data_IF_081391712731
#
_entry.id   IF_081391712731
#
_cell.length_a   1.000
_cell.length_b   1.000
_cell.length_c   1.000
_cell.angle_alpha   90.00
_cell.angle_beta   90.00
_cell.angle_gamma   90.00
#
_symmetry.space_group_name_H-M   'P 1'
#
loop_
_entity.id
_entity.type
_entity.pdbx_description
1 polymer ?
#
# COMPACT_ATOMS: atom_id res chain seq x y z
N UNK A 1 36.75 7.76 2.78
CA UNK A 1 36.63 6.69 2.37
C UNK A 1 35.51 5.89 2.50
N UNK A 2 35.32 5.29 1.23
CA UNK A 2 34.18 4.66 0.68
C UNK A 2 33.51 3.27 1.34
N UNK A 3 32.82 2.61 1.96
CA UNK A 3 33.02 1.86 2.81
C UNK A 3 32.31 1.07 1.18
N UNK A 4 33.15 0.06 1.14
CA UNK A 4 32.62 -0.86 0.09
C UNK A 4 31.51 -2.24 0.88
N UNK A 5 30.58 -2.07 0.39
CA UNK A 5 29.39 -2.88 1.08
C UNK A 5 29.10 -4.00 0.47
N UNK A 6 29.53 -5.03 1.06
CA UNK A 6 29.29 -6.58 0.87
C UNK A 6 28.26 -6.86 -0.55
N UNK A 7 28.65 -7.70 -1.31
CA UNK A 7 27.91 -8.03 -2.40
C UNK A 7 26.51 -7.86 -2.48
N UNK A 8 26.38 -9.50 -1.31
CA UNK A 8 24.96 -9.28 -1.00
C UNK A 8 23.96 -8.24 -0.56
N UNK A 9 24.34 -6.64 0.02
CA UNK A 9 23.43 -5.90 -0.04
C UNK A 9 23.60 -4.95 -1.30
N UNK A 10 24.34 -5.41 -2.44
CA UNK A 10 24.20 -4.74 -3.80
C UNK A 10 23.02 -5.51 -4.61
N UNK A 11 23.20 -6.47 -3.95
CA UNK A 11 21.85 -7.24 -4.61
C UNK A 11 20.87 -7.17 -4.15
N UNK A 12 20.76 -7.36 -2.99
CA UNK A 12 19.35 -7.04 -2.41
C UNK A 12 18.81 -5.77 -2.35
N UNK A 13 19.55 -4.66 -2.44
CA UNK A 13 19.03 -3.70 -2.86
C UNK A 13 18.82 -3.64 -4.83
N UNK A 14 19.33 -4.09 -5.07
CA UNK A 14 18.90 -4.45 -6.75
C UNK A 14 17.30 -4.95 -6.89
N UNK A 15 17.01 -6.27 -5.98
CA UNK A 15 15.96 -7.02 -6.04
C UNK A 15 15.08 -6.30 -5.31
N UNK A 16 14.93 -5.39 -4.70
CA UNK A 16 13.77 -4.52 -4.13
C UNK A 16 13.70 -3.39 -4.96
N UNK A 17 14.87 -2.71 -5.43
CA UNK A 17 14.24 -1.84 -6.46
C UNK A 17 13.74 -2.29 -8.30
N UNK A 18 14.28 -3.29 -8.42
CA UNK A 18 14.21 -3.83 -9.83
C UNK A 18 12.80 -4.88 -9.40
N UNK A 19 13.04 -5.84 -8.82
CA UNK A 19 11.36 -7.02 -8.34
C UNK A 19 10.51 -5.91 -7.56
N UNK A 20 10.52 -5.97 -6.64
CA UNK A 20 9.36 -5.58 -5.49
C UNK A 20 9.21 -3.81 -6.25
N UNK A 21 9.97 -3.23 -7.33
CA UNK A 21 9.32 -1.79 -7.54
C UNK A 21 9.96 -0.81 -6.52
N UNK A 22 10.04 -0.72 -5.62
CA UNK A 22 10.93 -0.37 -4.35
C UNK A 22 11.16 1.57 -4.87
N UNK A 23 11.23 2.55 -4.32
CA UNK A 23 11.96 3.54 -4.88
C UNK A 23 12.95 3.70 -3.85
N UNK A 24 14.14 4.61 -4.46
CA UNK A 24 15.40 4.76 -4.03
C UNK A 24 15.42 5.14 -2.48
N UNK A 25 15.10 5.75 -2.19
CA UNK A 25 14.33 5.83 -0.95
C UNK A 25 13.87 4.86 -0.08
N UNK A 26 12.65 4.14 -0.61
CA UNK A 26 12.28 2.90 0.71
C UNK A 26 14.01 2.02 0.46
N UNK A 27 14.11 1.40 -0.84
CA UNK A 27 15.22 0.47 -0.54
C UNK A 27 16.67 1.16 0.50
N UNK A 28 16.42 2.83 0.21
CA UNK A 28 17.75 3.33 1.55
C UNK A 28 17.26 2.86 2.60
N UNK A 29 16.02 3.16 3.47
CA UNK A 29 15.26 2.84 4.38
C UNK A 29 15.37 1.04 4.86
N UNK A 30 15.20 0.23 3.78
CA UNK A 30 15.30 -1.10 4.40
C UNK A 30 16.68 -1.73 4.06
N UNK A 31 17.56 -0.97 3.85
CA UNK A 31 19.11 -1.88 3.34
C UNK A 31 19.96 -1.13 4.18
N UNK A 32 19.72 0.36 4.69
CA UNK A 32 20.10 1.54 5.46
C UNK A 32 21.58 1.64 4.53
N UNK A 33 21.72 2.02 3.30
CA UNK A 33 22.30 2.11 2.28
C UNK A 33 21.82 3.66 1.65
N UNK A 34 22.41 4.59 1.38
CA UNK A 34 22.36 5.69 1.30
C UNK A 34 22.20 6.48 -0.44
N UNK A 35 20.66 6.72 -0.28
CA UNK A 35 20.57 7.18 -1.67
C UNK A 35 21.16 7.05 -2.95
N UNK A 36 22.03 8.17 -2.58
CA UNK A 36 23.14 8.36 -3.43
C UNK A 36 23.82 6.92 -4.36
N UNK A 37 24.49 6.31 -2.95
CA UNK A 37 24.99 5.05 -3.50
C UNK A 37 24.35 4.03 -4.10
N UNK A 38 22.72 4.00 -4.10
CA UNK A 38 21.94 3.20 -4.85
C UNK A 38 21.94 3.45 -5.84
N UNK A 39 21.56 5.05 -6.34
CA UNK A 39 21.76 5.95 -7.65
C UNK A 39 22.79 5.10 -8.25
N UNK A 40 23.71 5.24 -7.55
CA UNK A 40 25.48 5.34 -8.54
C UNK A 40 25.48 3.22 -8.77
N UNK A 41 24.95 2.93 -7.95
CA UNK A 41 25.11 1.47 -8.51
C UNK A 41 24.08 1.15 -9.73
N UNK A 42 22.76 1.58 -9.39
CA UNK A 42 21.34 1.66 -10.66
C UNK A 42 22.42 2.16 -12.09
N UNK A 43 23.37 3.15 -11.76
CA UNK A 43 23.96 3.23 -13.20
C UNK A 43 24.98 2.38 -13.36
N UNK A 44 25.59 2.11 -12.27
CA UNK A 44 27.05 1.14 -12.91
C UNK A 44 26.32 -0.13 -13.15
N UNK A 45 24.84 -0.83 -12.52
CA UNK A 45 24.14 -2.43 -12.99
C UNK A 45 23.15 -2.05 -13.76
N UNK A 46 22.69 -0.65 -14.54
CA UNK A 46 21.86 -1.12 -15.19
C UNK A 46 20.44 -1.63 -14.77
N UNK A 47 20.35 -1.24 -13.29
CA UNK A 47 19.22 -1.42 -12.68
C UNK A 47 17.50 -1.02 -13.40
N UNK A 48 17.93 0.23 -14.38
CA UNK A 48 16.56 1.06 -14.66
C UNK A 48 16.25 0.29 -15.99
N UNK A 49 17.10 -0.40 -16.73
CA UNK A 49 16.59 -1.28 -18.03
C UNK A 49 16.42 -2.43 -17.25
N UNK A 50 17.41 -2.97 -16.13
CA UNK A 50 16.47 -4.48 -15.81
C UNK A 50 15.04 -4.25 -15.22
N UNK A 51 14.53 -3.20 -14.60
CA UNK A 51 13.17 -2.48 -14.24
C UNK A 51 12.69 -2.65 -15.18
N UNK A 52 12.84 -2.18 -16.74
CA UNK A 52 11.86 -2.36 -17.56
C UNK A 52 11.32 -3.32 -18.00
N UNK A 53 13.06 -4.35 -18.42
CA UNK A 53 12.62 -5.63 -19.35
C UNK A 53 12.22 -6.75 -17.99
N UNK A 54 12.22 -6.42 -16.96
CA UNK A 54 11.41 -7.23 -15.97
C UNK A 54 9.57 -6.86 -16.15
N UNK A 55 9.37 -5.67 -16.20
CA UNK A 55 7.93 -5.03 -16.44
C UNK A 55 7.43 -5.73 -17.84
N UNK A 56 8.10 -5.56 -18.84
CA UNK A 56 7.90 -6.32 -19.97
C UNK A 56 7.57 -7.99 -19.88
N UNK A 57 8.63 -8.25 -19.43
CA UNK A 57 8.17 -9.85 -18.95
C UNK A 57 7.28 -10.39 -18.47
N UNK A 58 6.97 -9.50 -16.91
CA UNK A 58 5.88 -9.89 -16.64
C UNK A 58 4.56 -9.62 -17.43
N UNK A 59 4.61 -8.76 -17.94
CA UNK A 59 3.56 -8.48 -18.78
C UNK A 59 2.79 -9.23 -19.80
N UNK A 60 4.04 -9.66 -20.54
CA UNK A 60 4.13 -10.67 -21.55
C UNK A 60 3.56 -12.09 -20.74
N UNK A 61 3.63 -12.33 -19.78
CA UNK A 61 3.62 -13.67 -19.00
C UNK A 61 2.10 -13.84 -18.65
N UNK A 62 1.34 -12.03 -18.07
CA UNK A 62 0.44 -12.18 -18.11
C UNK A 62 -0.58 -12.42 -19.60
N UNK A 63 -0.53 -11.64 -20.37
CA UNK A 63 -1.18 -12.16 -21.40
C UNK A 63 -0.63 -13.52 -21.82
N UNK A 64 0.05 -14.14 -21.95
CA UNK A 64 0.60 -15.71 -22.45
C UNK A 64 -0.19 -16.42 -21.83
N UNK A 65 -0.37 -15.94 -20.15
CA UNK A 65 -1.66 -16.67 -19.22
C UNK A 65 -3.06 -16.74 -19.53
N UNK A 66 -3.56 -15.55 -20.27
CA UNK A 66 -4.78 -15.03 -20.86
C UNK A 66 -4.74 -15.92 -21.87
N UNK A 67 -4.01 -16.08 -22.90
CA UNK A 67 -3.50 -16.80 -24.65
C UNK A 67 -4.16 -17.99 -23.84
N UNK A 68 -3.34 -18.34 -22.98
CA UNK A 68 -2.95 -20.06 -22.70
C UNK A 68 -4.65 -20.59 -22.15
N UNK A 69 -4.89 -19.81 -21.70
CA UNK A 69 -6.40 -20.37 -20.82
C UNK A 69 -7.33 -20.17 -21.89
N UNK A 70 -7.32 -19.01 -23.12
CA UNK A 70 -8.41 -19.28 -23.88
C UNK A 70 -7.84 -20.43 -24.90
N UNK A 71 -6.31 -21.12 -25.18
CA UNK A 71 -6.43 -21.90 -26.14
C UNK A 71 -6.97 -23.44 -25.39
N UNK A 72 -6.68 -23.38 -23.98
CA UNK A 72 -7.10 -24.44 -23.53
C UNK A 72 -8.75 -24.79 -23.60
N UNK A 73 -9.34 -24.29 -22.93
CA UNK A 73 -10.77 -23.49 -23.13
C UNK A 73 -11.46 -23.95 -24.84
N UNK A 74 -10.32 -23.51 -25.77
CA UNK A 74 -11.30 -23.75 -27.19
C UNK A 74 -10.81 -25.64 -27.45
N UNK A 75 -9.62 -25.87 -26.84
CA UNK A 75 -9.53 -27.35 -27.21
C UNK A 75 -10.19 -28.18 -26.17
N UNK A 76 -11.26 -27.76 -25.26
CA UNK A 76 -12.03 -28.40 -24.56
C UNK A 76 -13.61 -28.57 -25.30
N UNK A 77 -13.66 -27.08 -25.89
CA UNK A 77 -14.96 -27.11 -26.49
C UNK A 77 -14.70 -28.20 -28.42
N UNK A 78 -13.66 -27.87 -28.44
CA UNK A 78 -13.56 -28.61 -30.15
C UNK A 78 -13.34 -30.58 -29.91
N UNK A 79 -13.01 -30.83 -28.66
CA UNK A 79 -13.06 -32.33 -28.11
C UNK A 79 -14.00 -33.02 -28.48
N UNK A 80 -13.89 -34.09 -29.41
CA UNK A 80 -14.25 -35.01 -29.76
C UNK A 80 -14.51 -36.46 -29.08
N UNK A 81 -13.44 -36.50 -28.59
CA UNK A 81 -13.42 -37.74 -27.96
C UNK A 81 -12.95 -37.36 -26.15
N UNK A 82 -13.65 -38.42 -25.35
CA UNK A 82 -14.29 -38.22 -24.44
C UNK A 82 -13.43 -38.11 -23.35
N UNK A 83 -12.26 -39.28 -23.83
CA UNK A 83 -10.80 -39.48 -22.69
C UNK A 83 -9.77 -37.71 -23.13
N UNK A 84 -9.91 -37.34 -24.14
CA UNK A 84 -9.35 -35.88 -24.67
C UNK A 84 -9.85 -34.66 -23.66
N UNK A 85 -11.08 -34.84 -24.21
CA UNK A 85 -12.15 -33.66 -22.87
C UNK A 85 -12.04 -33.90 -21.69
N UNK A 86 -11.86 -35.14 -21.28
CA UNK A 86 -11.87 -35.13 -20.07
C UNK A 86 -10.62 -34.46 -19.21
N UNK A 87 -9.43 -34.83 -19.81
CA UNK A 87 -8.24 -34.65 -19.58
C UNK A 87 -7.77 -33.12 -19.78
N UNK A 88 -8.28 -32.53 -20.98
CA UNK A 88 -8.50 -30.87 -20.96
C UNK A 88 -9.02 -30.17 -19.88
N UNK A 89 -10.34 -30.81 -19.78
CA UNK A 89 -10.89 -29.96 -18.42
C UNK A 89 -10.76 -29.94 -17.07
N UNK A 90 -9.53 -31.38 -16.82
CA UNK A 90 -8.86 -31.66 -15.66
C UNK A 90 -7.99 -30.40 -15.58
N UNK A 91 -7.13 -29.89 -17.08
CA UNK A 91 -6.14 -29.10 -16.70
C UNK A 91 -6.80 -27.25 -16.64
N UNK A 92 -7.96 -27.36 -17.72
CA UNK A 92 -8.62 -25.74 -17.25
C UNK A 92 -8.71 -26.06 -15.83
N UNK A 93 -9.79 -26.72 -15.10
CA UNK A 93 -10.01 -26.65 -13.97
C UNK A 93 -9.11 -26.22 -12.34
N UNK A 94 -7.62 -27.39 -13.00
CA UNK A 94 -6.73 -26.44 -12.19
C UNK A 94 -6.14 -25.79 -12.08
N UNK A 95 -6.14 -24.83 -13.97
CA UNK A 95 -5.57 -23.53 -13.83
C UNK A 95 -6.83 -22.15 -13.26
N UNK A 96 -8.10 -22.95 -13.18
CA UNK A 96 -8.66 -21.89 -12.65
C UNK A 96 -8.82 -21.66 -11.16
N UNK A 97 -8.65 -22.88 -10.83
CA UNK A 97 -8.53 -22.91 -8.95
C UNK A 97 -7.25 -22.56 -8.84
N UNK A 98 -6.50 -22.54 -9.18
CA UNK A 98 -4.74 -21.44 -9.15
C UNK A 98 -5.26 -20.24 -9.18
N UNK A 99 -5.90 -19.72 -10.40
CA UNK A 99 -6.13 -18.03 -10.77
C UNK A 99 -6.80 -17.58 -9.80
N UNK A 100 -7.86 -18.75 -9.07
CA UNK A 100 -8.95 -18.38 -7.77
C UNK A 100 -8.06 -18.37 -6.39
N UNK A 101 -7.78 -19.01 -6.34
CA UNK A 101 -6.46 -18.90 -5.22
C UNK A 101 -5.07 -18.02 -5.13
N UNK A 102 -4.57 -17.62 -6.34
CA UNK A 102 -3.80 -16.09 -6.36
C UNK A 102 -5.01 -14.60 -6.30
N UNK A 103 -6.52 -15.20 -6.64
CA UNK A 103 -6.76 -13.52 -6.01
C UNK A 103 -7.36 -13.76 -5.04
N UNK A 104 -7.79 -14.89 -4.45
CA UNK A 104 -8.04 -15.05 -2.61
C UNK A 104 -6.82 -14.43 -2.13
N UNK A 105 -5.65 -14.79 -2.48
CA UNK A 105 -4.33 -14.31 -1.68
C UNK A 105 -3.96 -12.43 -2.44
N UNK A 106 -4.26 -12.29 -3.07
CA UNK A 106 -3.55 -10.96 -3.36
C UNK A 106 -5.13 -10.14 -2.68
N UNK A 107 -5.90 -10.46 -3.09
CA UNK A 107 -7.18 -9.66 -1.82
C UNK A 107 -7.21 -9.85 -0.60
N UNK A 108 -6.34 -10.88 0.15
CA UNK A 108 -6.32 -11.01 1.32
C UNK A 108 -4.80 -10.14 1.53
N UNK A 109 -4.11 -9.76 0.95
CA UNK A 109 -3.33 -8.87 1.05
C UNK A 109 -2.04 -9.57 0.90
N UNK A 110 -1.60 -10.68 0.65
CA UNK A 110 -0.68 -11.85 1.16
C UNK A 110 0.55 -12.15 -0.32
N UNK A 111 -0.32 -11.65 -1.45
CA UNK A 111 0.61 -11.35 -2.74
C UNK A 111 1.03 -9.87 -2.80
N UNK A 112 2.13 -9.69 -2.73
CA UNK A 112 2.52 -8.21 -2.79
C UNK A 112 2.20 -7.63 -4.08
N UNK A 113 0.59 -6.61 -4.15
CA UNK A 113 0.52 -6.22 -4.79
C UNK A 113 1.42 -4.59 -5.07
N UNK A 114 2.06 -4.66 -5.41
CA UNK A 114 2.79 -3.15 -5.66
C UNK A 114 2.65 -2.29 -6.51
N UNK A 115 1.03 -1.84 -6.27
CA UNK A 115 0.84 -0.34 -6.94
C UNK A 115 1.44 0.17 -5.42
N UNK A 116 2.49 1.07 -5.54
CA UNK A 116 2.93 1.84 -4.42
C UNK A 116 1.51 3.02 -4.56
N UNK A 117 0.78 3.16 -3.30
CA UNK A 117 -0.16 4.39 -3.19
C UNK A 117 -0.01 5.92 -3.27
N UNK A 118 -0.58 6.18 -4.23
CA UNK A 118 0.04 7.66 -4.63
C UNK A 118 0.76 8.82 -3.71
N UNK A 119 -0.09 8.62 -2.44
CA UNK A 119 0.47 9.34 -0.92
C UNK A 119 0.50 8.31 0.06
N UNK A 120 1.53 7.82 0.34
CA UNK A 120 1.52 7.88 2.12
C UNK A 120 1.43 8.85 2.75
N UNK A 121 0.56 8.75 4.35
CA UNK A 121 0.58 9.56 5.18
C UNK A 121 1.44 9.88 5.98
N UNK A 122 1.67 10.97 6.23
CA UNK A 122 3.27 11.18 6.99
C UNK A 122 2.76 11.21 7.94
N UNK A 123 3.19 9.85 8.66
CA UNK A 123 2.44 9.88 10.18
C UNK A 123 3.59 10.28 11.60
N UNK A 124 3.90 11.82 11.97
CA UNK A 124 4.63 12.24 12.57
C UNK A 124 4.19 11.89 14.29
N UNK A 125 2.85 11.99 14.41
CA UNK A 125 2.78 11.70 15.92
C UNK A 125 1.69 10.57 16.06
N UNK A 126 1.04 10.54 17.23
CA UNK A 126 -0.15 9.34 17.27
C UNK A 126 -1.61 10.15 17.13
N UNK A 127 -1.53 11.21 16.83
CA UNK A 127 -2.44 11.75 16.16
C UNK A 127 -2.87 11.70 14.79
N UNK A 128 -1.72 12.18 14.01
CA UNK A 128 -1.18 11.50 12.59
C UNK A 128 -1.82 9.87 12.88
N UNK A 129 -1.04 9.65 13.36
CA UNK A 129 -1.55 7.68 12.87
C UNK A 129 -2.71 6.92 13.25
N UNK A 130 -3.69 7.78 14.33
CA UNK A 130 -4.67 7.44 13.92
C UNK A 130 -5.69 8.26 12.81
N UNK A 131 -5.83 9.61 12.76
CA UNK A 131 -6.27 10.05 11.16
C UNK A 131 -5.83 9.21 10.32
N UNK A 132 -4.48 8.89 9.61
CA UNK A 132 -4.48 7.60 9.01
C UNK A 132 -5.40 6.44 9.00
N UNK A 133 -5.00 6.17 9.92
CA UNK A 133 -6.04 5.00 10.32
C UNK A 133 -7.41 4.67 10.16
N UNK A 134 -8.11 5.87 10.34
CA UNK A 134 -9.35 6.02 10.45
C UNK A 134 -9.83 6.72 8.66
N UNK A 135 -9.00 7.21 8.01
CA UNK A 135 -8.86 7.19 6.99
C UNK A 135 -8.83 6.27 5.70
N UNK A 136 -7.63 4.88 6.24
CA UNK A 136 -7.82 4.07 5.82
C UNK A 136 -9.32 3.13 5.84
N UNK A 137 -9.79 3.05 7.19
CA UNK A 137 -10.61 2.33 7.18
C UNK A 137 -11.68 2.84 6.68
N UNK A 138 -11.89 3.99 6.91
CA UNK A 138 -13.02 4.39 5.96
C UNK A 138 -13.13 4.44 4.03
N UNK A 139 -11.99 4.43 3.42
CA UNK A 139 -11.57 3.84 2.07
C UNK A 139 -12.13 2.56 2.16
N UNK A 140 -11.49 1.35 2.86
CA UNK A 140 -11.66 0.51 2.95
C UNK A 140 -13.06 -0.13 3.19
N UNK A 141 -13.99 0.18 3.94
CA UNK A 141 -15.51 0.93 4.06
C UNK A 141 -16.24 1.21 2.59
N UNK A 142 -15.78 2.20 2.26
CA UNK A 142 -15.84 2.90 0.70
C UNK A 142 -16.35 1.61 -0.59
N UNK A 143 -14.43 0.98 -0.27
CA UNK A 143 -14.72 0.01 -1.58
C UNK A 143 -15.88 -1.40 -0.66
N UNK A 144 -15.95 -1.68 0.22
CA UNK A 144 -16.67 -2.90 0.26
C UNK A 144 -18.49 -2.30 0.35
N UNK A 145 -18.45 -1.36 0.73
CA UNK A 145 -20.08 -0.61 0.03
C UNK A 145 -20.17 -0.55 -1.16
N UNK A 146 -19.64 -0.06 -2.28
CA UNK A 146 -19.17 -0.16 -3.49
C UNK A 146 -19.76 -1.13 -4.22
N UNK A 147 -19.52 -2.52 -3.13
CA UNK A 147 -20.19 -3.78 -3.77
C UNK A 147 -20.89 -4.60 -2.69
N UNK A 148 -21.87 -4.29 -2.94
CA UNK A 148 -23.33 -4.80 -1.88
C UNK A 148 -22.97 -6.07 -1.88
N UNK A 149 -22.63 -7.18 -2.80
CA UNK A 149 -22.64 -8.26 -2.42
C UNK A 149 -21.61 -8.81 -1.86
N UNK A 150 -20.51 -8.57 -1.60
CA UNK A 150 -19.05 -8.71 -0.88
C UNK A 150 -19.65 -8.57 0.66
N UNK A 151 -20.60 -7.60 1.21
CA UNK A 151 -21.28 -7.59 2.25
C UNK A 151 -21.86 -8.54 3.55
N UNK A 152 -21.08 -9.03 3.80
CA UNK A 152 -21.43 -10.07 4.70
C UNK A 152 -21.30 -10.22 6.27
N UNK A 153 -21.97 -10.89 7.02
CA UNK A 153 -21.75 -10.95 8.56
C UNK A 153 -20.26 -11.09 9.27
N UNK A 154 -19.12 -11.31 8.62
CA UNK A 154 -18.14 -11.05 9.03
C UNK A 154 -17.15 -9.86 8.27
N UNK A 155 -17.80 -9.70 7.20
CA UNK A 155 -17.10 -8.16 6.72
C UNK A 155 -17.84 -7.14 7.59
N UNK A 156 -18.90 -7.32 8.14
CA UNK A 156 -19.71 -6.47 9.38
C UNK A 156 -18.97 -6.36 10.59
N UNK A 157 -18.69 -7.52 11.41
CA UNK A 157 -17.76 -7.79 12.53
C UNK A 157 -16.95 -6.95 12.49
N UNK A 158 -15.85 -7.43 11.30
CA UNK A 158 -14.57 -6.45 10.88
C UNK A 158 -14.84 -5.41 11.30
N UNK A 159 -15.65 -4.96 10.39
CA UNK A 159 -15.45 -3.29 10.19
C UNK A 159 -15.98 -2.50 11.79
N UNK A 160 -16.83 -3.98 12.49
CA UNK A 160 -17.23 -2.83 13.86
C UNK A 160 -15.89 -3.04 14.39
N UNK A 161 -15.27 -4.11 14.80
CA UNK A 161 -13.86 -4.23 15.66
C UNK A 161 -13.38 -2.84 15.14
N UNK A 162 -12.94 -2.76 13.72
CA UNK A 162 -11.92 -1.93 13.51
C UNK A 162 -12.76 0.14 13.99
N UNK A 163 -13.60 -0.36 13.84
CA UNK A 163 -14.24 1.35 14.61
C UNK A 163 -14.17 1.28 16.27
N UNK A 164 -14.12 0.15 16.90
CA UNK A 164 -14.37 -0.06 18.41
C UNK A 164 -12.52 0.37 18.45
N UNK A 165 -11.76 -0.35 17.77
CA UNK A 165 -10.34 -0.12 18.50
C UNK A 165 -10.04 1.49 17.92
N UNK A 166 -10.30 1.86 16.88
CA UNK A 166 -10.09 3.38 16.31
C UNK A 166 -10.75 4.34 17.36
N UNK A 167 -12.31 4.28 18.08
CA UNK A 167 -12.62 4.95 19.25
C UNK A 167 -11.84 4.79 20.29
N UNK A 168 -11.32 3.83 20.87
CA UNK A 168 -9.98 3.44 21.75
C UNK A 168 -8.91 4.64 21.87
N UNK A 169 -8.43 4.14 20.26
CA UNK A 169 -7.18 4.96 20.00
C UNK A 169 -7.09 6.20 20.25
N UNK A 170 -8.46 6.82 19.37
CA UNK A 170 -8.92 8.39 20.09
C UNK A 170 -9.38 8.81 20.80
N UNK A 171 -9.82 7.98 22.07
CA UNK A 171 -10.14 8.10 23.47
C UNK A 171 -8.98 8.46 24.24
N UNK A 172 -7.97 7.90 23.47
CA UNK A 172 -6.28 7.98 24.14
C UNK A 172 -5.65 9.50 23.81
N UNK A 173 -5.81 9.72 22.85
CA UNK A 173 -5.35 11.02 22.01
C UNK A 173 -5.40 12.00 23.05
N UNK A 174 -4.32 12.63 23.90
CA UNK A 174 -4.22 13.91 24.73
C UNK A 174 -5.53 15.07 24.06
N UNK A 175 -6.53 15.47 25.05
CA UNK A 175 -7.47 15.80 24.65
C UNK A 175 -6.58 17.53 24.67
N UNK A 176 -6.62 18.06 23.41
CA UNK A 176 -6.34 19.27 23.08
C UNK A 176 -6.51 20.31 24.63
N UNK A 177 -5.52 20.50 25.04
CA UNK A 177 -5.42 21.77 26.09
C UNK A 177 -6.33 22.75 25.04
N UNK A 178 -7.68 23.05 25.38
CA UNK A 178 -8.21 24.59 25.22
C UNK A 178 -7.31 25.47 26.13
N UNK A 179 -6.37 25.89 24.92
CA UNK A 179 -6.20 27.44 24.91
C UNK A 179 -7.42 27.99 25.64
N UNK A 180 -7.12 27.54 26.96
CA UNK A 180 -7.83 29.43 28.17
C UNK A 180 -7.66 30.26 27.76
N UNK A 181 -8.27 30.81 27.18
CA UNK A 181 -8.44 32.23 26.65
C UNK A 181 -8.36 32.95 27.79
N UNK A 182 -7.24 33.17 28.04
CA UNK A 182 -7.13 34.16 29.56
C UNK A 182 -7.51 35.69 28.30
N UNK A 183 -8.64 35.79 29.11
CA UNK A 183 -9.25 36.90 29.21
C UNK A 183 -8.42 38.22 29.45
N UNK A 184 -7.42 38.15 29.49
CA UNK A 184 -6.30 39.04 29.97
C UNK A 184 -6.16 40.35 28.53
N UNK A 185 -7.03 41.26 28.69
CA UNK A 185 -6.49 42.39 28.11
C UNK A 185 -5.42 42.52 27.84
N UNK A 186 -4.31 42.27 26.85
CA UNK A 186 -3.31 42.50 26.47
C UNK A 186 -2.68 44.04 27.04
N UNK A 187 -1.33 44.05 27.67
CA UNK A 187 -0.95 45.11 28.64
C UNK A 187 -1.11 46.42 27.68
N UNK A 188 -1.00 46.39 26.32
CA UNK A 188 -1.07 47.50 25.59
C UNK A 188 -2.73 47.90 25.11
N UNK A 189 -3.34 47.17 25.19
CA UNK A 189 -4.84 47.22 25.30
C UNK A 189 -5.23 47.89 26.81
N UNK A 190 -4.98 47.29 28.06
CA UNK A 190 -5.27 47.70 29.03
C UNK A 190 -4.31 49.29 29.08
N UNK A 191 -3.37 49.61 28.58
CA UNK A 191 -2.65 50.98 28.76
C UNK A 191 -3.33 52.02 28.15
N UNK A 192 -3.86 51.53 26.72
CA UNK A 192 -4.64 52.29 25.45
C UNK A 192 -6.17 52.68 26.08
N UNK A 193 -6.40 51.82 26.81
CA UNK A 193 -7.88 52.17 27.74
C UNK A 193 -7.42 53.05 29.40
N UNK A 194 -6.25 53.09 30.06
CA UNK A 194 -5.83 54.58 31.16
C UNK A 194 -5.94 55.60 30.18
N UNK A 195 -5.34 55.69 29.10
CA UNK A 195 -5.31 56.90 28.05
C UNK A 195 -6.35 57.44 28.02
N UNK A 196 -7.46 56.76 26.88
CA UNK A 196 -8.53 57.08 27.33
C UNK A 196 -9.55 57.85 28.24
N UNK A 197 -9.27 56.93 29.34
CA UNK A 197 -10.50 57.27 30.90
C UNK A 197 -9.14 58.52 31.30
N UNK A 198 -8.67 58.77 31.09
CA UNK A 198 -7.68 59.99 31.82
C UNK A 198 -6.96 59.86 33.06
N UNK A 199 -6.51 58.72 33.34
CA UNK A 199 -6.38 58.25 34.82
C UNK A 199 -4.80 57.76 34.70
N UNK A 200 -4.23 58.59 35.05
CA UNK A 200 -2.27 58.46 35.17
C UNK A 200 -2.39 57.17 36.32
#
# INVERSE_FOLDING_TARGET
MGWEHEPGTVWRAQELYCMDRLSFERVSELTGVATSTLKRWADKYRWRERREELAQVESEIRFNTVMGRKAILQRLLEAEDGKEASQVAFAVASLESLALKQAELAAAGKIPSFSEPEARPHIATQADAVAALREAVRNKVGMALSDPGKINAATVQDVKRCLELLGELEARLPKEKEESRDKALSPENAQAIREILGTS
#
